data_IF_151305243750
#
_entry.id   IF_151305243750
#
_cell.length_a   1.000
_cell.length_b   1.000
_cell.length_c   1.000
_cell.angle_alpha   90.00
_cell.angle_beta   90.00
_cell.angle_gamma   90.00
#
_symmetry.space_group_name_H-M   'P 1'
#
loop_
_entity.id
_entity.type
_entity.pdbx_description
1 polymer ?
#
# COMPACT_ATOMS: atom_id res chain seq x y z
N UNK A 1 21.37 6.97 5.12
CA UNK A 1 21.28 6.46 3.79
C UNK A 1 19.96 5.62 4.04
N UNK A 2 18.66 5.92 3.24
CA UNK A 2 17.42 5.54 3.33
C UNK A 2 17.45 3.81 3.25
N UNK A 3 17.27 3.23 4.40
CA UNK A 3 16.62 1.49 4.14
C UNK A 3 15.53 0.91 3.64
N UNK A 4 14.52 1.76 4.00
CA UNK A 4 13.18 1.23 4.17
C UNK A 4 12.52 2.16 2.85
N UNK A 5 11.57 1.82 2.53
CA UNK A 5 10.33 2.69 1.75
C UNK A 5 9.01 2.05 1.91
N UNK A 6 7.86 2.50 2.13
CA UNK A 6 6.46 2.17 2.75
C UNK A 6 5.64 2.99 1.30
N UNK A 7 5.56 2.36 0.31
CA UNK A 7 4.30 2.77 -0.09
C UNK A 7 2.52 2.51 0.21
N UNK A 8 2.13 3.32 0.21
CA UNK A 8 0.45 3.05 0.76
C UNK A 8 -0.67 3.94 -0.01
N UNK A 9 -1.07 2.40 -0.35
CA UNK A 9 -2.61 2.39 -0.78
C UNK A 9 -3.68 2.86 0.56
N UNK A 10 -3.94 4.23 0.93
CA UNK A 10 -4.72 4.18 2.34
C UNK A 10 -6.28 4.44 2.12
N UNK A 11 -6.83 3.17 1.47
CA UNK A 11 -8.32 3.00 1.77
C UNK A 11 -8.93 2.77 2.97
N UNK A 12 -10.02 3.13 2.61
CA UNK A 12 -11.31 2.95 3.97
C UNK A 12 -11.88 1.98 3.99
N UNK A 13 -11.85 0.70 2.56
CA UNK A 13 -12.31 -0.44 3.17
C UNK A 13 -11.02 -1.61 3.49
N UNK A 14 -9.88 -1.65 2.67
CA UNK A 14 -9.03 -2.45 2.63
C UNK A 14 -7.60 -1.32 1.69
N UNK A 15 -7.16 -0.56 3.17
CA UNK A 15 -6.11 -0.44 2.84
C UNK A 15 -5.02 -1.49 2.90
N UNK A 16 -4.05 -1.22 2.29
CA UNK A 16 -2.53 -1.95 1.37
C UNK A 16 -1.14 -0.84 1.79
N UNK A 17 -0.28 -1.74 2.19
CA UNK A 17 0.93 -1.13 3.05
C UNK A 17 2.29 -2.08 2.16
N UNK A 18 2.58 -1.76 0.76
CA UNK A 18 4.41 -2.53 0.77
C UNK A 18 5.68 -1.76 1.39
N UNK A 19 6.25 -2.45 1.54
CA UNK A 19 7.13 -1.62 2.64
C UNK A 19 8.71 -3.02 2.07
N UNK A 20 9.18 -1.95 1.19
CA UNK A 20 10.58 -2.22 0.73
C UNK A 20 11.51 -2.34 1.60
N UNK A 21 12.91 -3.26 1.87
CA UNK A 21 13.99 -3.01 2.65
C UNK A 21 15.08 -3.51 1.89
N UNK A 22 16.13 -2.37 1.33
CA UNK A 22 17.17 -2.81 1.26
C UNK A 22 17.84 -3.94 2.05
N UNK A 23 18.47 -4.81 1.61
CA UNK A 23 19.10 -6.24 2.17
C UNK A 23 20.65 -5.75 1.71
N UNK A 24 20.75 -5.04 0.98
CA UNK A 24 22.85 -4.71 0.56
C UNK A 24 22.82 -2.97 0.29
N UNK A 25 23.91 -2.34 0.35
CA UNK A 25 24.30 -0.64 -0.04
C UNK A 25 23.96 -0.48 -1.76
N UNK A 26 23.48 -1.59 -2.29
CA UNK A 26 23.42 -1.78 -3.94
C UNK A 26 22.34 -1.90 -4.15
N UNK A 27 20.79 -1.88 -3.34
CA UNK A 27 20.06 -2.43 -3.55
C UNK A 27 19.25 -2.20 -4.04
N UNK A 28 18.73 -2.85 -5.54
CA UNK A 28 17.59 -2.69 -6.49
C UNK A 28 16.40 -2.88 -5.80
N UNK A 29 15.49 -2.07 -6.07
CA UNK A 29 14.04 -2.85 -5.98
C UNK A 29 13.40 -4.23 -6.47
N UNK A 30 13.08 -4.95 -5.35
CA UNK A 30 12.83 -6.02 -5.98
C UNK A 30 11.38 -6.74 -5.08
N UNK A 31 10.60 -7.64 -5.98
CA UNK A 31 9.62 -8.22 -4.67
C UNK A 31 9.81 -8.85 -3.83
N UNK A 32 10.97 -9.83 -3.46
CA UNK A 32 11.26 -10.43 -2.53
C UNK A 32 11.62 -9.44 -1.33
N UNK A 33 12.60 -8.29 -1.63
CA UNK A 33 13.03 -7.42 -0.23
C UNK A 33 11.36 -6.69 0.12
N UNK A 34 10.34 -6.79 -0.33
CA UNK A 34 8.58 -6.60 0.16
C UNK A 34 8.35 -7.44 0.82
N UNK A 35 7.69 -6.56 1.74
CA UNK A 35 6.91 -7.09 3.02
C UNK A 35 5.19 -6.14 2.42
N UNK A 36 4.44 -6.82 2.53
CA UNK A 36 3.13 -6.73 1.84
C UNK A 36 2.22 -6.36 2.88
N UNK A 37 1.69 -5.61 3.26
CA UNK A 37 0.41 -5.60 4.44
C UNK A 37 -0.99 -5.61 3.98
N UNK A 38 -1.86 -6.11 4.62
CA UNK A 38 -3.39 -5.54 4.17
C UNK A 38 -4.25 -5.98 5.29
N UNK A 39 -5.63 -4.96 5.14
CA UNK A 39 -6.26 -5.56 6.20
C UNK A 39 -7.50 -6.49 6.06
N UNK A 40 -7.83 -7.52 6.28
CA UNK A 40 -9.01 -8.66 5.36
C UNK A 40 -10.38 -8.39 6.46
N UNK A 41 -11.10 -8.38 5.66
CA UNK A 41 -12.33 -8.44 6.46
C UNK A 41 -13.20 -9.81 7.13
N UNK A 42 -12.81 -10.22 7.87
CA UNK A 42 -13.24 -11.54 8.60
C UNK A 42 -13.72 -12.42 7.86
N UNK A 43 -13.18 -13.42 7.36
CA UNK A 43 -14.04 -14.93 6.67
C UNK A 43 -14.62 -15.55 7.17
N UNK A 44 -15.58 -15.91 6.79
CA UNK A 44 -16.48 -17.10 7.27
C UNK A 44 -15.10 -18.34 7.59
N UNK A 45 -14.93 -19.02 8.77
CA UNK A 45 -14.04 -19.81 9.04
C UNK A 45 -13.79 -20.71 8.04
N UNK A 46 -12.31 -20.81 7.89
CA UNK A 46 -11.82 -22.13 7.16
C UNK A 46 -10.26 -21.99 6.40
N UNK A 47 -10.55 -20.79 6.22
CA UNK A 47 -8.82 -20.64 4.55
C UNK A 47 -7.84 -19.47 5.08
N UNK A 48 -7.15 -19.72 6.39
CA UNK A 48 -5.73 -19.04 6.50
C UNK A 48 -4.93 -19.09 4.67
N UNK A 49 -5.09 -18.29 4.30
CA UNK A 49 -4.47 -18.51 2.79
C UNK A 49 -2.82 -19.10 3.08
N UNK A 50 -2.49 -19.99 2.15
CA UNK A 50 -1.04 -20.59 2.05
C UNK A 50 0.03 -19.00 2.22
N UNK A 51 0.90 -19.12 3.09
CA UNK A 51 1.53 -18.26 3.01
C UNK A 51 2.49 -17.91 2.00
N UNK A 52 2.51 -16.73 1.10
CA UNK A 52 3.60 -16.01 0.61
C UNK A 52 3.92 -15.48 1.35
N UNK A 53 5.58 -15.75 2.12
CA UNK A 53 6.47 -15.46 3.03
C UNK A 53 6.36 -14.28 3.30
N UNK A 54 5.92 -12.98 2.23
CA UNK A 54 6.31 -11.71 2.66
C UNK A 54 4.75 -11.15 2.25
N UNK A 55 3.72 -11.63 2.85
CA UNK A 55 2.03 -11.14 2.51
C UNK A 55 1.81 -11.13 4.05
N UNK A 56 1.38 -10.48 4.89
CA UNK A 56 0.88 -9.67 6.04
C UNK A 56 -0.78 -9.68 6.35
N UNK A 57 -1.62 -10.80 6.56
CA UNK A 57 -2.60 -10.22 6.57
C UNK A 57 -2.99 -9.77 7.85
N UNK A 58 -3.91 -8.52 8.18
CA UNK A 58 -4.29 -8.44 9.48
C UNK A 58 -5.77 -8.12 9.70
N UNK A 59 -6.61 -8.59 11.05
CA UNK A 59 -8.02 -8.39 10.40
C UNK A 59 -8.41 -6.90 10.23
N UNK A 60 -9.17 -7.12 9.91
CA UNK A 60 -10.05 -5.42 9.35
C UNK A 60 -10.85 -5.37 10.94
N UNK A 61 -10.17 -4.09 11.90
CA UNK A 61 -10.92 -3.66 12.62
C UNK A 61 -12.23 -3.64 13.01
N UNK A 62 -13.09 -3.66 14.39
CA UNK A 62 -14.58 -3.71 14.48
C UNK A 62 -14.35 -1.94 15.03
N UNK A 63 -15.21 -1.33 14.71
CA UNK A 63 -15.39 0.15 15.49
C UNK A 63 -16.79 0.23 15.62
N UNK A 64 -16.85 1.08 16.39
CA UNK A 64 -18.61 1.61 16.76
C UNK A 64 -18.63 3.40 16.12
N UNK A 65 -17.72 4.19 15.96
CA UNK A 65 -17.82 5.46 15.31
C UNK A 65 -16.70 5.18 14.14
N UNK A 66 -17.01 6.38 12.98
CA UNK A 66 -15.87 6.48 12.19
C UNK A 66 -14.63 7.35 12.17
N UNK A 67 -14.78 8.27 13.86
CA UNK A 67 -13.58 8.73 14.08
C UNK A 67 -12.75 7.26 14.78
N UNK A 68 -13.23 6.44 15.70
CA UNK A 68 -12.65 5.34 16.32
C UNK A 68 -11.83 4.73 15.35
N UNK A 69 -12.83 4.40 13.53
CA UNK A 69 -12.87 3.75 12.35
C UNK A 69 -11.18 4.27 12.17
N UNK A 70 -11.08 5.62 11.58
CA UNK A 70 -10.20 6.55 12.05
C UNK A 70 -8.57 6.00 12.40
N UNK A 71 -9.02 5.87 13.82
CA UNK A 71 -7.75 6.22 14.49
C UNK A 71 -6.96 4.77 14.48
N UNK A 72 -7.98 3.57 14.36
CA UNK A 72 -7.51 2.19 13.89
C UNK A 72 -6.94 1.85 12.91
N UNK A 73 -7.48 2.46 11.71
CA UNK A 73 -6.28 2.63 10.68
C UNK A 73 -5.43 3.01 10.68
N UNK A 74 -5.17 4.23 11.33
CA UNK A 74 -3.81 5.08 11.05
C UNK A 74 -3.16 4.53 12.43
N UNK A 75 -3.05 3.98 13.20
CA UNK A 75 -2.92 3.39 14.13
C UNK A 75 -1.91 2.15 13.37
N UNK A 76 -2.57 1.35 12.98
CA UNK A 76 -2.34 -0.49 12.11
C UNK A 76 -1.13 0.41 11.48
N UNK A 77 -1.23 1.52 10.21
CA UNK A 77 -0.33 1.58 9.06
C UNK A 77 0.61 2.55 10.18
N UNK A 78 0.83 3.13 11.06
CA UNK A 78 1.84 3.63 11.90
C UNK A 78 2.33 2.70 12.48
N UNK A 79 2.25 1.81 12.82
CA UNK A 79 2.78 0.21 13.51
C UNK A 79 3.61 -0.39 12.05
N UNK A 80 2.82 -0.36 11.12
CA UNK A 80 3.76 -0.60 9.62
C UNK A 80 4.96 -0.12 9.69
N UNK A 81 4.51 1.62 9.53
CA UNK A 81 5.56 2.52 9.40
C UNK A 81 6.55 2.32 9.81
N UNK A 82 6.69 2.54 11.51
CA UNK A 82 7.80 2.80 12.04
C UNK A 82 8.37 1.05 12.48
N UNK A 83 7.67 0.33 12.10
CA UNK A 83 8.48 -1.03 12.49
C UNK A 83 8.87 -1.61 13.96
N UNK A 84 9.92 -2.50 14.28
CA UNK A 84 10.28 -3.02 15.15
C UNK A 84 11.19 -2.31 14.98
N UNK A 85 12.25 -2.04 13.85
CA UNK A 85 13.66 -1.17 14.11
C UNK A 85 13.38 0.07 13.60
N UNK A 86 12.70 1.25 14.67
CA UNK A 86 12.58 2.44 14.76
C UNK A 86 13.91 3.20 14.55
N UNK A 87 15.03 3.08 14.11
CA UNK A 87 16.14 3.06 13.92
C UNK A 87 16.69 3.29 12.47
N UNK A 88 15.85 2.44 11.60
CA UNK A 88 15.90 2.67 10.00
C UNK A 88 15.05 4.12 9.68
N UNK A 89 15.74 4.93 8.49
CA UNK A 89 15.32 5.89 8.29
C UNK A 89 14.03 5.50 6.72
N UNK A 90 12.59 5.85 7.08
CA UNK A 90 12.09 4.67 6.50
C UNK A 90 11.35 5.76 5.73
N UNK A 91 11.64 6.02 4.06
CA UNK A 91 11.04 7.10 3.39
C UNK A 91 9.14 6.70 3.23
N UNK A 92 8.36 7.42 3.30
CA UNK A 92 6.60 7.02 3.30
C UNK A 92 5.75 8.17 2.05
N UNK A 93 5.59 6.98 1.27
CA UNK A 93 4.83 7.43 0.12
C UNK A 93 3.62 6.92 0.17
N UNK A 94 2.16 7.89 -0.24
CA UNK A 94 0.69 7.89 0.19
C UNK A 94 -0.21 8.12 -1.09
N UNK A 95 -0.70 7.29 -1.56
CA UNK A 95 -1.68 7.67 -2.86
C UNK A 95 -2.30 8.60 -2.49
N UNK A 96 -2.34 10.23 -2.86
CA UNK A 96 -2.91 11.24 -3.04
C UNK A 96 -4.56 10.90 -3.36
N UNK A 97 -4.85 12.43 -3.20
CA UNK A 97 -6.79 12.03 -3.65
C UNK A 97 -7.20 12.55 -5.04
N UNK A 98 -8.15 10.93 -5.58
CA UNK A 98 -8.71 11.33 -6.54
C UNK A 98 -9.51 12.48 -6.43
N UNK A 99 -9.33 13.08 -7.10
CA UNK A 99 -10.24 14.27 -7.01
C UNK A 99 -11.98 14.32 -7.88
N UNK A 100 -12.12 13.26 -8.84
CA UNK A 100 -13.05 12.73 -9.58
C UNK A 100 -13.97 11.59 -8.83
N UNK A 101 -14.87 12.75 -9.10
CA UNK A 101 -16.41 11.53 -9.02
C UNK A 101 -17.26 10.65 -7.96
N UNK A 102 -16.09 10.59 -6.62
CA UNK A 102 -17.21 9.87 -5.38
C UNK A 102 -18.35 10.98 -5.21
N UNK A 103 -19.57 10.37 -4.60
CA UNK A 103 -20.33 11.09 -3.59
C UNK A 103 -19.36 11.59 -2.69
N UNK A 104 -20.31 13.27 -2.31
CA UNK A 104 -19.39 14.40 -1.35
C UNK A 104 -19.24 13.30 -0.09
N UNK A 105 -20.25 12.74 0.68
CA UNK A 105 -19.90 12.12 1.48
C UNK A 105 -18.77 11.12 1.23
N UNK A 106 -18.54 10.43 0.55
CA UNK A 106 -17.14 9.12 0.68
C UNK A 106 -16.16 10.17 0.38
N UNK A 107 -16.09 10.93 -0.29
CA UNK A 107 -14.74 12.08 -0.19
C UNK A 107 -14.21 12.50 0.67
N UNK A 108 -15.40 13.33 1.55
CA UNK A 108 -14.86 13.54 2.96
C UNK A 108 -14.34 12.36 4.43
N UNK A 109 -14.99 11.35 3.80
CA UNK A 109 -14.56 10.14 5.18
C UNK A 109 -13.24 9.59 4.72
N UNK A 110 -12.67 9.73 3.11
CA UNK A 110 -11.26 9.42 2.81
C UNK A 110 -10.37 10.42 3.44
N UNK A 111 -11.08 11.89 3.08
CA UNK A 111 -9.94 12.97 3.34
C UNK A 111 -9.94 13.16 4.85
N UNK A 112 -10.79 12.85 5.78
CA UNK A 112 -10.57 12.80 7.23
C UNK A 112 -9.48 11.90 7.49
N UNK A 113 -9.71 10.16 6.86
CA UNK A 113 -9.22 9.20 6.95
C UNK A 113 -7.94 9.41 6.88
N UNK A 114 -7.34 10.14 5.72
CA UNK A 114 -5.95 10.28 5.37
C UNK A 114 -5.64 11.49 6.13
N UNK A 115 -6.11 12.39 6.87
CA UNK A 115 -5.68 13.48 6.85
C UNK A 115 -4.97 13.53 8.48
N UNK A 116 -5.82 12.44 9.37
CA UNK A 116 -5.85 11.62 10.59
C UNK A 116 -4.17 10.66 10.72
N UNK A 117 -3.82 10.06 9.20
CA UNK A 117 -2.89 9.54 9.29
C UNK A 117 -1.66 10.54 8.97
N UNK A 118 -1.65 10.99 7.89
CA UNK A 118 -0.34 12.30 7.69
C UNK A 118 -0.74 13.33 9.09
N UNK A 119 -1.67 13.61 9.82
CA UNK A 119 -1.33 14.36 11.18
C UNK A 119 -0.31 13.81 12.03
N UNK A 120 -0.46 12.22 12.37
CA UNK A 120 0.01 11.16 12.70
C UNK A 120 1.79 11.40 12.62
N UNK A 121 1.87 11.44 11.44
CA UNK A 121 3.02 11.43 10.55
C UNK A 121 3.86 12.43 11.41
N UNK A 122 3.21 13.76 11.01
CA UNK A 122 3.46 14.82 11.36
C UNK A 122 3.98 15.17 12.57
N UNK A 123 3.49 14.31 13.70
CA UNK A 123 3.20 14.57 15.06
C UNK A 123 4.83 13.82 15.71
N UNK A 124 5.42 12.78 15.06
CA UNK A 124 6.46 11.78 15.07
C UNK A 124 7.39 12.34 14.43
N UNK A 125 7.13 13.35 13.31
CA UNK A 125 8.05 14.11 12.50
C UNK A 125 8.70 13.04 11.53
N UNK A 126 7.93 12.33 11.12
CA UNK A 126 7.48 11.24 9.57
C UNK A 126 7.72 11.80 8.50
N UNK A 127 8.57 12.10 7.84
CA UNK A 127 8.24 12.47 6.79
C UNK A 127 7.73 11.64 5.50
N UNK A 128 6.89 12.23 4.83
CA UNK A 128 6.05 11.44 3.48
C UNK A 128 5.60 12.68 2.61
N UNK A 129 5.74 11.96 1.17
CA UNK A 129 4.62 12.18 0.07
C UNK A 129 3.73 12.12 0.03
N UNK A 130 2.77 13.05 -0.52
CA UNK A 130 1.71 12.35 -1.57
C UNK A 130 1.68 12.58 -3.04
N UNK A 131 1.17 11.46 -3.75
CA UNK A 131 1.48 10.68 -4.83
C UNK A 131 0.01 10.81 -5.85
N UNK A 132 -0.38 11.36 -6.48
CA UNK A 132 -1.01 11.93 -7.27
C UNK A 132 -1.65 9.85 -8.14
N UNK A 133 -2.87 9.83 -7.89
CA UNK A 133 -3.18 7.93 -8.07
C UNK A 133 -2.75 7.76 -9.97
N UNK A 134 -3.34 9.31 -10.66
CA UNK A 134 -2.87 9.41 -12.10
C UNK A 134 -1.13 8.93 -12.61
N UNK A 135 0.12 9.27 -11.52
CA UNK A 135 1.38 9.26 -11.59
C UNK A 135 1.86 8.29 -11.08
N UNK A 136 1.40 7.18 -10.06
CA UNK A 136 1.19 5.66 -10.21
C UNK A 136 1.31 4.69 -11.52
N UNK A 137 -0.32 5.08 -11.78
CA UNK A 137 -1.16 4.45 -12.76
C UNK A 137 0.03 4.42 -14.24
N UNK A 138 0.45 5.81 -14.80
CA UNK A 138 1.58 6.55 -15.80
C UNK A 138 2.55 5.48 -15.32
N UNK A 139 3.40 5.85 -14.52
CA UNK A 139 4.31 5.04 -13.94
C UNK A 139 4.39 3.42 -14.24
N UNK A 140 3.40 2.48 -13.55
CA UNK A 140 3.50 1.62 -13.74
C UNK A 140 2.72 0.79 -15.15
N UNK A 141 2.37 1.77 -15.89
CA UNK A 141 1.64 1.03 -17.31
C UNK A 141 1.71 1.80 -18.55
N UNK A 142 2.63 3.09 -18.23
CA UNK A 142 2.50 3.86 -18.97
C UNK A 142 1.12 5.02 -19.30
N UNK A 143 0.17 4.66 -19.16
CA UNK A 143 -0.87 5.31 -18.80
C UNK A 143 -1.64 5.79 -17.57
N UNK A 144 -1.71 7.32 -17.59
CA UNK A 144 -2.50 7.54 -15.83
C UNK A 144 -3.52 7.36 -15.78
N UNK A 145 -4.75 6.60 -16.60
CA UNK A 145 -6.22 6.40 -16.52
C UNK A 145 -6.49 5.07 -16.51
N UNK A 146 -4.72 3.85 -16.39
CA UNK A 146 -5.06 2.72 -16.47
C UNK A 146 -6.17 2.00 -15.38
N UNK A 147 -6.59 0.77 -15.70
CA UNK A 147 -7.87 0.49 -14.89
C UNK A 147 -7.09 -1.09 -13.93
N UNK A 148 -7.78 -1.18 -13.18
CA UNK A 148 -7.63 -2.39 -12.47
C UNK A 148 -6.41 -3.69 -12.85
N UNK A 149 -6.99 -4.14 -14.21
CA UNK A 149 -6.23 -5.03 -14.98
C UNK A 149 -5.15 -4.80 -15.61
N UNK A 150 -5.21 -3.73 -16.31
CA UNK A 150 -3.60 -3.09 -16.75
C UNK A 150 -2.88 -2.95 -15.57
N UNK A 151 -3.09 -2.61 -14.27
CA UNK A 151 -1.83 -2.68 -12.97
C UNK A 151 -1.43 -3.38 -12.68
N UNK A 152 -2.68 -4.99 -12.46
CA UNK A 152 -2.01 -5.92 -12.42
C UNK A 152 -1.13 -7.21 -13.18
N UNK A 153 -1.42 -6.49 -14.98
CA UNK A 153 -0.76 -6.48 -15.79
C UNK A 153 0.57 -6.70 -15.77
N UNK A 154 1.17 -5.46 -15.11
CA UNK A 154 2.41 -4.66 -15.52
C UNK A 154 2.58 -5.07 -13.95
N UNK A 155 1.91 -5.52 -13.23
CA UNK A 155 2.78 -6.02 -11.82
C UNK A 155 3.06 -7.41 -12.23
N UNK A 156 2.59 -8.45 -12.56
CA UNK A 156 2.99 -9.66 -12.63
C UNK A 156 4.04 -9.88 -13.91
N UNK A 157 4.15 -8.47 -14.76
CA UNK A 157 5.23 -8.82 -16.30
C UNK A 157 7.09 -8.43 -15.37
N UNK A 158 6.62 -7.67 -14.12
CA UNK A 158 7.83 -7.48 -13.80
C UNK A 158 8.43 -8.46 -12.70
N UNK A 159 7.59 -9.36 -12.10
CA UNK A 159 7.78 -10.47 -10.80
C UNK A 159 8.60 -11.55 -11.86
N UNK A 160 10.12 -11.73 -11.19
CA UNK A 160 10.53 -12.86 -11.54
C UNK A 160 10.66 -14.08 -11.46
N UNK A 161 8.91 -14.10 -10.67
CA UNK A 161 8.06 -15.53 -10.17
C UNK A 161 7.20 -15.30 -10.22
N UNK A 162 6.27 -15.77 -10.89
CA UNK A 162 4.63 -15.04 -11.18
C UNK A 162 3.72 -15.91 -10.21
N UNK A 163 3.33 -14.14 -9.68
CA UNK A 163 2.94 -14.63 -8.41
C UNK A 163 1.27 -14.80 -8.75
N UNK A 164 0.44 -15.68 -8.08
CA UNK A 164 -0.80 -15.81 -8.30
C UNK A 164 -1.46 -15.22 -6.84
N UNK A 165 -1.35 -14.01 -6.66
CA UNK A 165 -2.01 -13.26 -5.60
C UNK A 165 -3.58 -13.44 -6.09
N UNK A 166 -3.99 -13.28 -7.15
CA UNK A 166 -5.65 -13.12 -7.35
C UNK A 166 -6.02 -14.63 -7.03
N UNK A 167 -5.15 -15.82 -7.46
CA UNK A 167 -5.77 -17.23 -6.96
C UNK A 167 -5.76 -17.50 -5.82
N UNK A 168 -4.93 -16.93 -4.77
CA UNK A 168 -4.64 -16.70 -3.41
C UNK A 168 -5.86 -15.80 -2.84
N UNK A 169 -5.47 -15.05 -2.79
CA UNK A 169 -6.49 -14.04 -2.33
C UNK A 169 -8.04 -14.54 -2.40
N UNK A 170 -8.09 -14.32 -3.87
CA UNK A 170 -9.57 -13.62 -4.47
C UNK A 170 -10.06 -15.27 -5.21
N UNK A 171 -10.11 -16.34 -5.01
CA UNK A 171 -9.86 -17.65 -5.69
C UNK A 171 -11.24 -17.87 -7.00
N UNK A 172 -12.16 -16.97 -6.13
CA UNK A 172 -13.62 -17.45 -6.32
C UNK A 172 -14.41 -15.70 -7.39
N UNK A 173 -12.92 -15.29 -7.39
CA UNK A 173 -13.79 -13.84 -7.76
C UNK A 173 -13.56 -13.44 -9.28
N UNK A 174 -14.40 -13.52 -10.31
CA UNK A 174 -14.32 -13.56 -11.62
C UNK A 174 -13.31 -12.29 -12.16
N UNK A 175 -13.21 -11.14 -11.83
CA UNK A 175 -12.33 -9.61 -11.77
C UNK A 175 -11.81 -9.64 -10.71
N UNK A 176 -10.87 -8.82 -10.64
CA UNK A 176 -9.94 -8.03 -9.89
C UNK A 176 -10.58 -7.55 -8.88
N UNK A 177 -10.35 -7.67 -7.72
CA UNK A 177 -11.31 -6.99 -6.59
C UNK A 177 -10.08 -6.82 -5.53
N UNK A 178 -10.06 -6.47 -4.45
CA UNK A 178 -9.56 -6.00 -3.08
C UNK A 178 -9.55 -7.28 -2.35
N UNK A 179 -8.56 -7.41 -1.58
CA UNK A 179 -7.23 -6.80 -1.57
C UNK A 179 -5.95 -6.69 -2.51
N UNK A 180 -6.30 -7.71 -3.28
CA UNK A 180 -5.00 -7.30 -4.55
C UNK A 180 -5.31 -5.98 -5.24
N UNK A 181 -5.71 -5.80 -5.36
CA UNK A 181 -5.89 -4.19 -6.29
C UNK A 181 -5.04 -3.48 -5.30
N UNK A 182 -5.13 -3.25 -3.96
CA UNK A 182 -4.69 -2.16 -3.12
C UNK A 182 -3.03 -2.76 -3.18
N UNK A 183 -3.09 -3.94 -2.50
CA UNK A 183 -1.85 -4.38 -2.93
C UNK A 183 -0.76 -3.83 -3.47
N UNK A 184 -1.44 -4.31 -5.39
CA UNK A 184 -0.51 -4.33 -6.44
C UNK A 184 -0.69 -2.19 -6.28
N UNK A 185 -0.97 -1.41 -6.38
CA UNK A 185 -1.15 -0.20 -5.48
C UNK A 185 -0.25 0.41 -5.01
N UNK A 186 -0.09 -0.12 -3.78
CA UNK A 186 0.58 0.43 -3.00
C UNK A 186 2.52 -0.12 -3.47
N UNK A 187 2.32 -1.78 -3.90
CA UNK A 187 3.96 -1.97 -4.69
C UNK A 187 4.39 -0.44 -5.36
N UNK A 188 3.53 -0.38 -6.62
CA UNK A 188 3.85 0.54 -7.27
C UNK A 188 4.40 1.76 -6.70
N UNK A 189 3.50 2.53 -5.69
CA UNK A 189 3.48 3.68 -4.94
C UNK A 189 5.48 3.52 -4.17
N UNK A 190 5.55 2.18 -3.68
CA UNK A 190 6.88 1.75 -2.95
C UNK A 190 7.94 2.06 -4.13
N UNK A 191 7.82 1.43 -5.46
CA UNK A 191 8.84 1.17 -6.61
C UNK A 191 8.91 2.46 -6.73
N UNK A 192 7.74 3.33 -6.88
CA UNK A 192 8.27 4.56 -7.49
C UNK A 192 8.62 5.51 -6.42
N UNK A 193 8.62 5.43 -5.25
CA UNK A 193 8.84 6.39 -4.57
C UNK A 193 10.93 5.55 -4.09
N UNK A 194 10.78 4.54 -4.46
CA UNK A 194 12.69 3.99 -4.35
C UNK A 194 13.03 4.62 -5.76
N UNK A 195 12.68 4.23 -6.69
CA UNK A 195 13.07 5.90 -7.66
C UNK A 195 13.47 7.24 -7.87
N UNK A 196 12.27 7.75 -7.30
CA UNK A 196 12.55 9.00 -6.97
C UNK A 196 13.76 9.53 -5.60
N UNK A 197 14.16 8.50 -4.80
CA UNK A 197 14.70 8.51 -4.05
C UNK A 197 16.13 8.02 -4.40
N UNK A 198 16.39 7.20 -5.48
CA UNK A 198 17.58 6.71 -6.61
C UNK A 198 18.25 7.85 -7.07
N UNK A 199 17.03 8.51 -7.69
CA UNK A 199 17.51 9.67 -8.94
C UNK A 199 17.75 10.97 -7.88
N UNK A 200 18.02 11.44 -6.56
CA UNK A 200 18.29 12.26 -5.91
C UNK A 200 19.66 12.22 -5.72
N UNK A 201 20.50 11.67 -5.72
CA UNK A 201 22.08 11.46 -5.58
C UNK A 201 22.65 11.42 -6.52
N UNK A 202 22.43 12.10 -8.02
CA UNK A 202 23.41 12.49 -9.21
C UNK A 202 23.66 14.06 -9.34
#
# INVERSE_FOLDING_TARGET
>A
MIKRIAGIDYSLTSPAICVWKSTDDDGYFNFDDCDLYYLEKPRRRGSTPPGILNLHADPYPEWETEEERHELLSKWAMEIVNGSQAWLTTAVFIEGYAFATSGKSHVRSVAENTGLLKHKMYKVKQPFTSIPPTVIKKYATGKGNANKDLMYEAFTDELLTPTDLKDRLTPKAKKLTNPVTDIVDAYFISKWGWEEFCNVDI
#
